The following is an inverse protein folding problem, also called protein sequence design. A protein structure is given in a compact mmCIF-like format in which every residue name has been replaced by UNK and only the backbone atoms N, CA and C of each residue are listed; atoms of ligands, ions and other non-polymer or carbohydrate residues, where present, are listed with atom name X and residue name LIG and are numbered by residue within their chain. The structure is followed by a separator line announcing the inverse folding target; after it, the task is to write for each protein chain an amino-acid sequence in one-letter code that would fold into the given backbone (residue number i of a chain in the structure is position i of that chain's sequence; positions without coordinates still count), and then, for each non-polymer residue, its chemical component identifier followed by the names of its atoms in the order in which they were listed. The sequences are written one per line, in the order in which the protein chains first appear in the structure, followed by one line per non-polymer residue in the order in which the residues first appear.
data_IF_068038561878
#
_entry.id   IF_068038561878
#
_cell.length_a   1.000
_cell.length_b   1.000
_cell.length_c   1.000
_cell.angle_alpha   90.00
_cell.angle_beta   90.00
_cell.angle_gamma   90.00
#
_symmetry.space_group_name_H-M   'P 1'
#
loop_
_entity.id
_entity.type
_entity.pdbx_description
1 polymer ?
#
# COMPACT_ATOMS: atom_id res chain seq x y z
N UNK A 1 -9.33 -6.10 -19.79
CA UNK A 1 -10.19 -5.68 -18.98
C UNK A 1 -10.05 -6.85 -17.84
N UNK A 2 -9.40 -5.71 -16.41
CA UNK A 2 -9.06 -5.33 -15.49
C UNK A 2 -9.83 -7.15 -14.74
N UNK A 3 -8.98 -8.23 -14.46
CA UNK A 3 -9.20 -9.40 -14.01
C UNK A 3 -9.48 -8.58 -12.53
N UNK A 4 -10.06 -8.25 -11.74
CA UNK A 4 -10.31 -7.88 -9.90
C UNK A 4 -10.08 -9.66 -9.28
N UNK A 5 -8.77 -9.80 -9.36
CA UNK A 5 -7.92 -10.84 -8.18
C UNK A 5 -8.38 -10.12 -7.19
N UNK A 6 -9.39 -10.90 -6.10
CA UNK A 6 -9.33 -10.32 -4.59
C UNK A 6 -8.92 -11.79 -4.07
N UNK A 7 -7.93 -11.13 -2.89
CA UNK A 7 -7.18 -12.24 -2.67
C UNK A 7 -8.24 -12.52 -0.91
N UNK A 8 -8.15 -13.50 -0.81
CA UNK A 8 -8.96 -13.29 0.99
C UNK A 8 -7.89 -12.85 2.09
N UNK A 9 -8.58 -12.12 2.86
CA UNK A 9 -7.57 -11.61 4.18
C UNK A 9 -7.32 -12.94 4.96
N UNK A 10 -8.03 -13.86 5.28
CA UNK A 10 -7.17 -15.22 5.65
C UNK A 10 -5.78 -15.75 5.32
N UNK A 11 -5.77 -16.11 4.19
CA UNK A 11 -4.68 -16.33 3.02
C UNK A 11 -3.68 -15.61 3.79
N UNK A 12 -3.18 -13.98 3.49
CA UNK A 12 -2.63 -13.01 3.97
C UNK A 12 -2.54 -12.99 5.38
N UNK A 13 -3.34 -13.18 6.62
CA UNK A 13 -2.44 -13.55 7.37
C UNK A 13 -1.80 -14.92 7.75
N UNK A 14 -2.39 -15.59 7.13
CA UNK A 14 -1.44 -17.07 6.94
C UNK A 14 -0.03 -16.72 6.34
N UNK A 15 0.33 -16.27 5.15
CA UNK A 15 1.13 -15.83 4.43
C UNK A 15 2.10 -15.09 4.90
N UNK A 16 1.64 -13.85 5.76
CA UNK A 16 2.38 -12.97 5.94
C UNK A 16 2.82 -12.77 7.94
N UNK A 17 2.03 -13.90 8.40
CA UNK A 17 2.39 -13.80 9.66
C UNK A 17 1.64 -12.62 10.60
N UNK A 18 0.61 -11.94 10.24
CA UNK A 18 0.19 -10.93 10.72
C UNK A 18 -1.19 -10.98 11.21
N UNK A 19 -1.82 -10.23 11.99
CA UNK A 19 -2.79 -10.74 13.28
C UNK A 19 -4.11 -10.36 12.22
N UNK A 20 -4.90 -10.85 11.91
CA UNK A 20 -6.17 -10.25 11.33
C UNK A 20 -6.95 -8.85 11.76
N UNK A 21 -6.60 -8.72 13.37
CA UNK A 21 -6.93 -7.26 14.31
C UNK A 21 -6.04 -5.67 13.34
N UNK A 22 -4.97 -5.95 13.11
CA UNK A 22 -3.84 -5.50 11.95
C UNK A 22 -4.46 -4.80 11.00
N UNK A 23 -5.00 -6.09 9.83
CA UNK A 23 -5.03 -5.69 8.89
C UNK A 23 -6.91 -4.62 8.90
N UNK A 24 -7.89 -5.27 9.78
CA UNK A 24 -8.90 -4.21 10.59
C UNK A 24 -8.44 -2.55 10.69
N UNK A 25 -7.37 -2.34 11.57
CA UNK A 25 -6.97 -1.39 11.95
C UNK A 25 -6.56 -0.39 11.19
N UNK A 26 -5.48 -1.13 9.77
CA UNK A 26 -4.96 -0.50 8.31
C UNK A 26 -6.13 -0.40 8.04
N UNK A 27 -7.15 -0.89 8.14
CA UNK A 27 -8.73 -0.49 6.81
C UNK A 27 -9.50 0.34 7.42
N UNK A 28 -9.50 0.41 8.89
CA UNK A 28 -9.83 1.86 9.94
C UNK A 28 -9.61 2.85 9.79
N UNK A 29 -8.31 2.57 9.67
CA UNK A 29 -7.14 4.45 9.43
C UNK A 29 -7.33 4.54 7.74
N UNK A 30 -8.46 3.81 7.39
CA UNK A 30 -8.25 4.51 5.28
C UNK A 30 -6.85 4.42 5.19
N UNK A 31 -5.76 3.47 5.48
CA UNK A 31 -4.11 2.97 4.70
C UNK A 31 -4.86 1.74 3.77
N UNK A 32 -5.78 0.85 4.16
CA UNK A 32 -6.05 -0.06 3.03
C UNK A 32 -7.87 -0.20 3.09
N UNK A 33 -7.86 -0.62 2.21
CA UNK A 33 -8.89 -1.09 1.67
C UNK A 33 -9.87 -2.67 1.35
N UNK A 34 -10.88 -2.77 2.60
CA UNK A 34 -11.07 -4.43 2.66
C UNK A 34 -12.49 -4.07 1.66
N UNK A 35 -13.06 -5.21 1.17
CA UNK A 35 -14.08 -5.55 0.14
C UNK A 35 -14.92 -6.70 0.92
N UNK A 36 -15.81 -6.75 1.23
CA UNK A 36 -16.62 -7.90 1.90
C UNK A 36 -17.24 -8.95 0.46
N UNK A 37 -16.71 -9.95 0.30
CA UNK A 37 -17.43 -10.50 -1.41
C UNK A 37 -17.88 -12.20 -0.27
N UNK A 38 -18.78 -12.68 -0.73
CA UNK A 38 -19.98 -13.93 -0.07
C UNK A 38 -19.66 -13.86 1.47
N UNK A 39 -19.35 -12.63 2.34
CA UNK A 39 -19.58 -13.30 3.78
C UNK A 39 -18.00 -13.20 4.24
N UNK A 40 -16.85 -12.98 3.54
CA UNK A 40 -15.31 -12.99 3.46
C UNK A 40 -15.12 -11.57 3.31
N UNK A 41 -14.10 -11.16 4.22
CA UNK A 41 -13.55 -9.82 3.72
C UNK A 41 -12.15 -10.05 2.43
N UNK A 42 -11.66 -9.35 1.86
CA UNK A 42 -10.99 -9.59 0.86
C UNK A 42 -10.43 -8.71 -0.25
N UNK A 43 -9.05 -8.53 -0.23
CA UNK A 43 -8.00 -7.74 -0.47
C UNK A 43 -7.90 -7.75 -1.98
N UNK A 44 -7.88 -6.07 -2.89
CA UNK A 44 -7.68 -6.31 -4.02
C UNK A 44 -6.18 -6.04 -4.43
N UNK A 45 -6.03 -7.09 -4.98
CA UNK A 45 -4.48 -7.79 -5.64
C UNK A 45 -3.37 -6.52 -5.65
N UNK A 46 -4.10 -5.38 -6.59
CA UNK A 46 -2.98 -4.34 -6.85
C UNK A 46 -2.98 -3.59 -5.64
N UNK A 47 -3.84 -3.57 -4.77
CA UNK A 47 -3.14 -3.01 -3.38
C UNK A 47 -1.92 -4.37 -2.34
N UNK A 48 -1.77 -5.09 -2.78
CA UNK A 48 -0.94 -6.10 -2.24
C UNK A 48 0.60 -5.48 -2.03
N UNK A 49 1.02 -4.90 -3.05
CA UNK A 49 2.34 -4.15 -2.76
C UNK A 49 2.46 -3.29 -1.45
N UNK A 50 1.54 -2.16 -1.63
CA UNK A 50 1.24 -1.43 -0.93
C UNK A 50 0.72 -2.03 0.75
N UNK A 51 0.30 -3.21 1.28
CA UNK A 51 0.32 -4.18 2.07
C UNK A 51 1.16 -4.83 2.45
N UNK A 52 2.11 -5.68 1.81
CA UNK A 52 3.27 -5.63 1.93
C UNK A 52 4.46 -4.71 2.79
N UNK A 53 4.40 -3.82 2.03
CA UNK A 53 5.09 -2.66 2.65
C UNK A 53 5.00 -2.30 4.30
N UNK A 54 3.31 -2.04 4.54
CA UNK A 54 3.04 -1.96 5.55
C UNK A 54 3.46 -3.14 6.45
N UNK A 55 3.20 -4.34 6.37
CA UNK A 55 3.78 -5.65 6.93
C UNK A 55 5.00 -5.31 7.28
N UNK A 56 6.01 -5.05 6.85
CA UNK A 56 7.44 -4.75 6.59
C UNK A 56 7.95 -3.90 7.56
N UNK A 57 7.08 -2.37 7.27
CA UNK A 57 7.52 -1.60 8.47
C UNK A 57 7.11 -2.13 9.91
N UNK A 58 6.03 -2.99 9.83
CA UNK A 58 5.45 -3.45 11.52
C UNK A 58 6.34 -4.36 11.86
N UNK A 59 6.73 -5.34 10.91
CA UNK A 59 7.10 -6.90 11.44
C UNK A 59 8.74 -6.46 11.42
N UNK A 60 9.24 -6.74 10.24
CA UNK A 60 10.80 -5.83 10.20
C UNK A 60 11.59 -4.70 11.35
N UNK A 61 10.81 -3.20 10.88
CA UNK A 61 11.09 -2.09 11.71
C UNK A 61 10.53 -1.92 12.79
N UNK A 62 9.64 -2.46 13.64
CA UNK A 62 9.00 -2.55 14.90
C UNK A 62 7.93 -1.67 14.40
N UNK A 63 8.11 -0.62 13.31
CA UNK A 63 6.73 0.54 13.47
C UNK A 63 5.59 0.66 13.70
N UNK A 64 5.15 1.47 14.57
CA UNK A 64 3.66 1.43 14.77
C UNK A 64 2.68 1.92 13.74
N UNK A 65 1.17 1.80 14.04
CA UNK A 65 0.16 1.99 13.08
C UNK A 65 0.22 3.04 12.54
N UNK A 66 0.52 4.44 13.46
CA UNK A 66 0.51 5.54 12.97
C UNK A 66 1.69 6.20 12.57
N UNK A 67 3.26 5.29 12.94
CA UNK A 67 4.25 5.65 11.86
C UNK A 67 3.89 5.01 10.81
N UNK A 68 3.47 3.98 10.47
CA UNK A 68 2.87 3.64 9.13
C UNK A 68 2.45 4.40 8.45
N UNK A 69 1.52 4.83 9.00
CA UNK A 69 0.50 6.60 8.14
C UNK A 69 1.50 7.53 7.86
N UNK A 70 2.54 7.78 8.87
CA UNK A 70 3.17 8.51 8.54
C UNK A 70 4.50 8.31 7.39
N UNK A 71 4.55 7.13 7.31
CA UNK A 71 5.84 6.77 6.40
C UNK A 71 5.03 6.42 5.35
N UNK A 72 3.94 6.16 4.83
CA UNK A 72 3.23 6.47 3.61
C UNK A 72 3.30 7.81 3.05
N UNK A 73 2.22 8.62 3.80
CA UNK A 73 2.25 9.70 3.21
C UNK A 73 3.96 10.37 2.99
N UNK A 74 4.69 10.36 3.64
CA UNK A 74 5.89 10.51 3.37
C UNK A 74 6.38 10.40 2.05
N UNK A 75 6.00 8.74 1.66
CA UNK A 75 6.67 8.02 0.79
C UNK A 75 5.77 8.77 -0.48
N UNK A 76 4.73 8.72 -0.31
CA UNK A 76 3.78 9.19 -1.48
C UNK A 76 3.98 11.14 -1.93
N UNK A 77 4.48 11.49 -1.25
CA UNK A 77 5.19 12.78 -1.17
C UNK A 77 6.38 12.99 -2.07
N UNK A 78 7.33 12.04 -1.85
CA UNK A 78 8.61 11.77 -2.33
C UNK A 78 8.19 10.95 -3.65
N UNK A 79 7.78 10.28 -3.78
CA UNK A 79 7.29 9.89 -5.66
C UNK A 79 6.59 10.79 -6.37
N UNK A 80 5.77 11.65 -5.52
CA UNK A 80 5.18 12.70 -6.39
C UNK A 80 6.05 13.61 -6.69
N UNK A 81 7.31 14.11 -5.57
CA UNK A 81 8.12 15.24 -5.52
C UNK A 81 9.03 14.27 -7.37
N UNK A 82 9.45 13.26 -7.04
CA UNK A 82 10.39 12.19 -8.35
C UNK A 82 10.15 12.35 -9.61
N UNK A 83 8.50 12.10 -9.18
CA UNK A 83 7.42 12.02 -10.82
C UNK A 83 7.32 13.70 -11.29
N UNK A 84 7.68 14.72 -11.13
CA UNK A 84 7.66 16.06 -11.00
C UNK A 84 8.94 16.74 -11.70
N UNK A 85 9.87 16.02 -10.79
CA UNK A 85 11.62 16.52 -11.49
C UNK A 85 11.43 15.29 -12.81
N UNK A 86 11.08 14.40 -12.87
CA UNK A 86 11.46 13.82 -14.46
C UNK A 86 10.60 14.37 -14.94
N UNK A 87 9.35 15.04 -15.07
CA UNK A 87 8.79 15.73 -15.98
C UNK A 87 9.52 17.09 -16.42
N UNK A 88 9.95 17.68 -15.34
CA UNK A 88 10.44 18.65 -15.47
C UNK A 88 12.23 18.89 -16.38
N UNK A 89 12.64 17.52 -16.14
CA UNK A 89 13.68 16.66 -16.85
C UNK A 89 13.73 16.93 -18.26
N UNK A 90 12.41 16.18 -18.49
CA UNK A 90 12.04 15.71 -19.88
C UNK A 90 12.26 17.37 -20.61
N UNK A 91 11.17 17.79 -20.09
CA UNK A 91 10.67 19.25 -20.28
C UNK A 91 11.77 19.88 -20.88
N UNK A 92 13.02 19.99 -20.22
CA UNK A 92 14.44 20.75 -20.21
C UNK A 92 14.84 20.01 -21.63
N UNK A 93 14.96 19.10 -21.56
CA UNK A 93 15.66 18.01 -22.63
C UNK A 93 14.94 18.18 -23.80
N UNK A 94 13.90 18.48 -24.11
CA UNK A 94 12.84 18.70 -25.16
C UNK A 94 13.16 19.92 -25.76
N UNK A 95 13.88 20.82 -24.77
CA UNK A 95 14.17 22.50 -25.40
C UNK A 95 15.60 22.54 -25.07
N UNK A 96 16.33 21.87 -25.19
CA UNK A 96 17.73 22.08 -25.11
C UNK A 96 18.31 21.57 -26.32
N UNK A 97 17.02 20.64 -27.64
CA UNK A 97 17.43 19.59 -28.54
C UNK A 97 16.85 21.23 -29.63
#
# INVERSE_FOLDING_TARGET
MAENHYILVKTICVQYNVEPVFLDDLHSMGLLELITVENNKCLHQDTLSDLEKMIRLHNELHVNLEGIDVVFNLLKKVDYLQNQLVKTKNKLEFYEK
#
